data_IF_545369122423
#
_entry.id   IF_545369122423
#
_cell.length_a   1.000
_cell.length_b   1.000
_cell.length_c   1.000
_cell.angle_alpha   90.00
_cell.angle_beta   90.00
_cell.angle_gamma   90.00
#
_symmetry.space_group_name_H-M   'P 1'
#
loop_
_entity.id
_entity.type
_entity.pdbx_description
1 polymer ?
#
# COMPACT_ATOMS: atom_id res chain seq x y z
N UNK A 1 2.43 -10.10 -16.44
CA UNK A 1 3.60 -8.96 -16.26
C UNK A 1 5.13 -10.26 -15.98
N UNK A 2 5.74 -10.21 -15.89
CA UNK A 2 7.54 -10.62 -15.36
C UNK A 2 8.00 -10.15 -14.43
N UNK A 3 9.07 -10.32 -13.86
CA UNK A 3 10.03 -9.55 -12.84
C UNK A 3 10.93 -8.87 -14.35
N UNK A 4 11.09 -8.97 -14.78
CA UNK A 4 11.86 -8.32 -15.88
C UNK A 4 10.99 -6.93 -16.85
N UNK A 5 9.82 -7.53 -16.92
CA UNK A 5 8.89 -6.65 -17.40
C UNK A 5 8.16 -5.03 -16.03
N UNK A 6 7.82 -5.92 -15.05
CA UNK A 6 7.75 -4.88 -14.26
C UNK A 6 9.07 -4.15 -13.54
N UNK A 7 10.15 -4.93 -13.51
CA UNK A 7 11.30 -4.10 -13.32
C UNK A 7 11.62 -3.07 -14.56
N UNK A 8 11.58 -3.42 -15.97
CA UNK A 8 11.74 -2.14 -17.10
C UNK A 8 10.61 -0.89 -16.59
N UNK A 9 9.47 -0.79 -16.23
CA UNK A 9 7.87 -0.31 -15.79
C UNK A 9 8.29 0.37 -15.02
N UNK A 10 8.46 0.03 -13.99
CA UNK A 10 9.43 0.67 -12.46
C UNK A 10 10.29 1.56 -13.29
N UNK A 11 11.37 1.32 -13.45
CA UNK A 11 12.24 2.11 -14.27
C UNK A 11 12.46 2.94 -14.87
N UNK A 12 11.34 2.94 -16.33
CA UNK A 12 10.61 4.02 -16.97
C UNK A 12 10.14 4.49 -16.33
N UNK A 13 8.71 4.83 -15.56
CA UNK A 13 8.21 5.40 -14.46
C UNK A 13 8.75 6.15 -13.66
N UNK A 14 10.14 5.75 -12.91
CA UNK A 14 10.93 6.53 -11.87
C UNK A 14 11.86 7.09 -12.67
N UNK A 15 12.36 7.07 -13.85
CA UNK A 15 13.44 7.91 -14.42
C UNK A 15 14.87 7.16 -13.76
N UNK A 16 14.48 5.53 -13.48
CA UNK A 16 15.90 4.74 -13.04
C UNK A 16 16.53 3.55 -13.42
N UNK A 17 17.75 3.53 -13.61
CA UNK A 17 18.46 2.20 -14.14
C UNK A 17 18.63 0.88 -13.42
N UNK A 18 18.19 0.72 -12.41
CA UNK A 18 18.17 -0.15 -11.71
C UNK A 18 18.66 -1.83 -12.25
N UNK A 19 19.73 -2.24 -12.13
CA UNK A 19 20.01 -3.36 -12.66
C UNK A 19 19.08 -4.76 -12.16
N UNK A 20 18.57 -5.68 -12.65
CA UNK A 20 17.88 -6.79 -11.81
C UNK A 20 18.91 -7.59 -10.81
N UNK A 21 20.27 -7.79 -10.65
CA UNK A 21 21.27 -7.86 -9.86
C UNK A 21 21.26 -6.94 -8.99
N UNK A 22 20.94 -6.02 -8.28
CA UNK A 22 20.78 -5.18 -7.45
C UNK A 22 20.39 -6.18 -6.49
N UNK A 23 21.25 -5.75 -5.27
CA UNK A 23 21.10 -6.60 -3.71
C UNK A 23 19.82 -6.38 -3.17
N UNK A 24 18.79 -7.84 -3.53
CA UNK A 24 17.12 -7.92 -2.60
C UNK A 24 16.27 -7.55 -3.78
N UNK A 25 16.39 -6.53 -4.94
CA UNK A 25 15.70 -6.47 -5.98
C UNK A 25 14.53 -7.50 -6.68
N UNK A 26 15.40 -8.30 -7.00
CA UNK A 26 14.88 -9.40 -7.60
C UNK A 26 13.60 -10.34 -6.74
N UNK A 27 14.61 -10.30 -5.19
CA UNK A 27 12.80 -10.80 -4.35
C UNK A 27 11.91 -10.24 -3.99
N UNK A 28 12.43 -8.94 -3.96
CA UNK A 28 11.27 -7.71 -4.03
C UNK A 28 10.33 -7.95 -4.83
N UNK A 29 10.53 -7.75 -6.32
CA UNK A 29 9.77 -7.96 -7.58
C UNK A 29 9.11 -9.55 -7.31
N UNK A 30 10.19 -10.27 -7.08
CA UNK A 30 9.04 -11.78 -7.41
C UNK A 30 7.99 -12.20 -5.90
N UNK A 31 8.28 -11.23 -4.47
CA UNK A 31 7.37 -11.41 -3.66
C UNK A 31 6.22 -10.58 -4.02
N UNK A 32 6.44 -9.00 -4.86
CA UNK A 32 5.41 -8.54 -5.33
C UNK A 32 4.11 -9.27 -6.50
N UNK A 33 5.20 -10.31 -7.54
CA UNK A 33 4.23 -10.72 -8.63
C UNK A 33 3.78 -12.04 -7.53
N UNK A 34 3.86 -12.27 -6.87
CA UNK A 34 3.27 -13.62 -6.26
C UNK A 34 1.62 -13.38 -5.40
N UNK A 35 1.71 -12.22 -5.07
CA UNK A 35 0.04 -11.96 -4.77
C UNK A 35 0.07 -11.42 -5.86
N UNK A 36 -1.87 -11.22 -6.42
CA UNK A 36 -1.96 -10.15 -7.70
C UNK A 36 -1.87 -8.95 -6.82
N UNK A 37 -1.16 -7.67 -6.70
CA UNK A 37 -1.15 -6.11 -6.66
C UNK A 37 -1.63 -6.06 -8.38
N UNK A 38 -2.88 -5.23 -8.77
CA UNK A 38 -2.12 -4.44 -9.76
C UNK A 38 -1.23 -3.47 -9.85
N UNK A 39 -0.71 -3.13 -10.70
CA UNK A 39 0.52 -2.49 -11.36
C UNK A 39 0.75 -1.26 -10.12
N UNK A 40 -0.71 -0.34 -10.30
CA UNK A 40 -0.39 0.92 -8.95
C UNK A 40 -0.79 0.38 -7.95
N UNK A 41 -1.03 -0.57 -7.06
CA UNK A 41 -0.56 -1.00 -5.93
C UNK A 41 0.66 -1.27 -5.76
N UNK A 42 1.81 -2.23 -6.51
CA UNK A 42 2.92 -2.17 -6.69
C UNK A 42 4.11 -0.80 -6.46
N UNK A 43 3.61 -0.05 -7.79
CA UNK A 43 4.48 1.27 -7.25
C UNK A 43 4.05 2.27 -6.48
N UNK A 44 2.83 2.15 -5.81
CA UNK A 44 2.42 2.94 -4.36
C UNK A 44 3.16 2.54 -3.43
N UNK A 45 3.55 1.04 -3.03
CA UNK A 45 4.16 0.62 -2.19
C UNK A 45 5.92 0.73 -2.39
N UNK A 46 6.33 0.85 -3.53
CA UNK A 46 7.48 0.64 -4.05
C UNK A 46 8.19 2.31 -3.97
N UNK A 47 7.29 3.16 -4.47
CA UNK A 47 7.71 4.26 -4.52
C UNK A 47 8.40 5.31 -3.60
N UNK A 48 8.00 5.09 -2.03
CA UNK A 48 8.77 5.80 -0.87
C UNK A 48 10.24 5.47 -0.74
N UNK A 49 10.37 3.75 -1.38
CA UNK A 49 11.81 2.79 -0.98
C UNK A 49 12.67 2.71 -2.34
N UNK A 50 12.16 3.00 -3.58
CA UNK A 50 12.52 2.96 -4.83
C UNK A 50 14.25 3.49 -4.58
N UNK A 51 14.82 4.34 -4.17
CA UNK A 51 15.77 5.01 -4.15
C UNK A 51 16.74 4.53 -2.80
N UNK A 52 16.06 3.54 -1.74
CA UNK A 52 16.64 2.47 -0.69
C UNK A 52 17.42 1.65 -0.86
N UNK A 53 17.51 0.66 0.09
CA UNK A 53 18.22 -0.60 -0.07
C UNK A 53 17.16 -1.69 -0.16
N UNK A 54 17.35 -2.51 -0.98
CA UNK A 54 15.96 -3.37 -1.23
C UNK A 54 16.06 -4.06 -0.22
N UNK A 55 17.37 -4.94 0.08
CA UNK A 55 17.87 -6.05 1.10
C UNK A 55 16.97 -6.21 2.21
N UNK A 56 16.61 -5.32 2.93
CA UNK A 56 15.89 -4.94 3.65
C UNK A 56 14.34 -4.77 3.32
N UNK A 57 13.75 -4.26 2.46
CA UNK A 57 12.53 -3.62 2.10
C UNK A 57 11.77 -4.40 2.52
N UNK A 58 11.39 -6.17 2.30
CA UNK A 58 10.38 -6.67 2.45
C UNK A 58 10.15 -6.85 3.76
N UNK A 59 11.26 -6.99 4.50
CA UNK A 59 11.65 -7.13 6.22
C UNK A 59 10.79 -6.18 6.79
N UNK A 60 11.06 -4.28 6.17
CA UNK A 60 10.50 -3.19 7.08
C UNK A 60 9.06 -3.24 6.72
N UNK A 61 8.66 -3.72 5.29
CA UNK A 61 6.75 -3.93 5.12
C UNK A 61 6.52 -4.63 6.09
N UNK A 62 7.28 -5.78 6.64
CA UNK A 62 6.28 -6.99 7.26
C UNK A 62 6.12 -5.84 9.02
N UNK A 63 7.45 -5.96 9.17
CA UNK A 63 7.34 -5.02 10.19
C UNK A 63 6.50 -3.83 10.43
N UNK A 64 6.59 -2.83 9.14
CA UNK A 64 5.32 -1.61 9.61
C UNK A 64 4.36 -2.39 9.41
N UNK A 65 4.23 -2.80 8.97
CA UNK A 65 2.78 -4.31 8.54
C UNK A 65 2.31 -4.45 10.13
N UNK A 66 3.13 -5.33 10.81
CA UNK A 66 2.70 -5.73 12.09
C UNK A 66 2.88 -4.82 13.12
N UNK A 67 3.51 -4.00 13.22
CA UNK A 67 3.18 -2.93 13.81
C UNK A 67 1.82 -2.27 13.81
N UNK A 68 1.42 -1.63 12.83
CA UNK A 68 -0.08 -1.46 12.48
C UNK A 68 -1.13 -2.22 12.57
N UNK A 69 -1.23 -3.61 12.49
CA UNK A 69 -1.92 -4.33 13.06
C UNK A 69 -2.08 -4.46 14.76
N UNK A 70 -1.02 -4.56 15.42
CA UNK A 70 -1.30 -4.47 16.61
C UNK A 70 -1.30 -2.46 17.27
N UNK A 71 -1.37 -2.26 16.55
CA UNK A 71 -1.99 -0.86 16.58
C UNK A 71 -3.52 -0.98 17.21
N UNK A 72 -3.66 -1.38 15.65
CA UNK A 72 -5.50 -1.55 15.46
C UNK A 72 -5.96 -2.67 16.76
N UNK A 73 -5.61 -3.45 17.21
CA UNK A 73 -5.61 -4.30 17.85
C UNK A 73 -5.83 -3.93 19.26
N UNK A 74 -4.74 -3.24 19.76
CA UNK A 74 -4.97 -2.29 21.51
C UNK A 74 -5.95 -1.34 21.40
N UNK A 75 -6.28 -0.87 20.09
CA UNK A 75 -7.06 0.70 20.22
C UNK A 75 -8.60 -0.17 20.76
N UNK A 76 -8.84 -1.58 20.56
CA UNK A 76 -9.97 -2.06 20.84
C UNK A 76 -10.17 -2.32 22.35
N UNK A 77 -11.08 -2.14 23.11
CA UNK A 77 -11.05 -2.46 24.26
C UNK A 77 -12.90 -3.09 24.41
N UNK A 78 -12.98 -3.97 24.65
CA UNK A 78 -14.36 -4.27 24.23
C UNK A 78 -14.87 -4.39 22.83
N UNK A 79 -16.08 -3.63 23.07
CA UNK A 79 -16.97 -3.26 21.90
C UNK A 79 -16.72 -1.47 21.37
N UNK A 80 -15.48 -0.88 22.04
CA UNK A 80 -15.63 0.71 21.52
C UNK A 80 -13.71 0.72 21.52
N UNK A 81 -13.66 1.85 20.36
CA UNK A 81 -12.66 2.37 20.36
C UNK A 81 -12.00 2.73 21.39
N UNK A 82 -11.50 2.95 21.85
CA UNK A 82 -10.19 3.58 23.11
C UNK A 82 -9.72 4.61 23.29
N UNK A 83 -9.19 4.79 22.13
CA UNK A 83 -8.32 5.47 21.48
C UNK A 83 -8.98 6.41 19.64
N UNK A 84 -9.25 7.06 20.11
CA UNK A 84 -9.99 8.04 18.82
C UNK A 84 -9.02 8.54 17.67
N UNK A 85 -7.63 8.77 18.38
CA UNK A 85 -6.23 9.40 17.49
C UNK A 85 -6.03 8.21 16.33
N UNK A 86 -6.11 7.14 16.27
CA UNK A 86 -6.14 6.15 15.12
C UNK A 86 -6.20 6.81 13.74
N UNK A 87 -4.68 6.87 13.59
CA UNK A 87 -4.54 7.00 11.51
C UNK A 87 -5.74 6.20 10.86
N UNK A 88 -5.99 6.38 9.76
CA UNK A 88 -6.84 5.81 8.64
C UNK A 88 -6.12 4.60 8.55
N UNK A 89 -7.14 3.49 8.35
CA UNK A 89 -6.52 1.56 7.21
C UNK A 89 -5.97 2.16 6.55
N UNK A 90 -6.83 2.98 5.67
CA UNK A 90 -5.74 3.07 4.32
C UNK A 90 -6.23 4.51 3.48
N UNK A 91 -5.50 4.96 2.75
CA UNK A 91 -5.10 6.62 1.81
C UNK A 91 -5.09 6.01 0.68
N UNK A 92 -5.84 7.36 0.03
CA UNK A 92 -5.73 7.26 -1.64
C UNK A 92 -4.50 7.82 -1.81
N UNK A 93 -4.00 7.17 -2.44
CA UNK A 93 -2.61 7.58 -2.99
C UNK A 93 -2.69 7.98 -4.74
N UNK A 94 -2.82 9.24 -4.46
CA UNK A 94 -3.05 10.29 -5.52
C UNK A 94 -1.77 9.82 -7.48
N UNK A 95 -1.07 9.38 -7.44
CA UNK A 95 0.03 9.01 -7.94
C UNK A 95 -0.27 7.89 -8.39
N UNK A 96 0.01 6.48 -7.57
CA UNK A 96 -0.96 5.59 -7.96
C UNK A 96 -2.12 5.13 -8.64
N UNK A 97 -3.26 6.09 -7.88
CA UNK A 97 -4.62 5.91 -8.15
C UNK A 97 -5.07 4.37 -7.29
N UNK A 98 -4.85 4.50 -6.22
CA UNK A 98 -4.84 3.36 -5.51
C UNK A 98 -5.18 3.55 -4.16
N UNK A 99 -5.87 2.80 -3.24
CA UNK A 99 -5.92 2.63 -2.06
C UNK A 99 -5.03 1.96 -1.44
N UNK A 100 -4.08 2.59 -0.30
CA UNK A 100 -3.52 1.92 0.22
C UNK A 100 -3.50 1.59 1.57
N UNK A 101 -2.97 0.47 2.21
CA UNK A 101 -2.70 0.51 3.79
C UNK A 101 -2.14 1.39 4.53
N UNK A 102 -1.98 2.78 5.39
CA UNK A 102 -1.83 3.24 6.20
C UNK A 102 -0.07 2.89 6.13
N UNK A 103 0.14 1.67 6.75
CA UNK A 103 1.74 1.59 6.67
C UNK A 103 2.51 1.71 5.72
N UNK A 104 1.88 1.61 4.43
CA UNK A 104 3.12 1.95 3.18
C UNK A 104 3.41 3.45 2.94
N UNK A 105 3.10 3.81 3.52
CA UNK A 105 3.12 5.36 3.24
C UNK A 105 4.81 5.77 3.64
N UNK A 106 5.49 6.62 3.32
CA UNK A 106 6.75 6.96 3.33
C UNK A 106 6.99 7.68 4.79
N UNK A 107 7.96 7.34 5.18
CA UNK A 107 8.19 7.96 7.29
C UNK A 107 7.63 9.12 7.05
N UNK A 108 8.36 10.13 6.11
CA UNK A 108 8.37 11.32 6.00
C UNK A 108 6.61 11.71 5.88
N UNK A 109 6.12 11.26 4.76
CA UNK A 109 4.52 11.42 4.64
C UNK A 109 3.60 11.74 5.72
N UNK A 110 4.38 10.62 7.00
CA UNK A 110 2.95 10.73 8.26
C UNK A 110 3.39 11.78 8.80
N UNK A 111 4.05 13.10 8.77
CA UNK A 111 4.17 14.53 8.94
C UNK A 111 3.17 15.40 8.42
N UNK A 112 3.14 14.88 7.30
CA UNK A 112 2.04 15.93 6.24
C UNK A 112 0.07 15.51 6.39
N UNK A 113 0.12 14.77 6.78
CA UNK A 113 -1.57 14.44 6.92
C UNK A 113 -1.67 15.46 8.18
N UNK A 114 -2.83 15.97 8.08
CA UNK A 114 -3.26 17.26 8.82
C UNK A 114 -4.16 16.55 10.37
N UNK A 115 -3.96 16.43 11.29
CA UNK A 115 -4.43 16.12 12.47
C UNK A 115 -6.02 16.01 12.19
N UNK A 116 -6.42 16.88 11.13
CA UNK A 116 -7.68 16.82 11.30
C UNK A 116 -8.42 16.48 9.82
N UNK A 117 -7.16 15.52 9.35
CA UNK A 117 -7.83 14.69 8.18
C UNK A 117 -8.63 13.37 8.06
N UNK A 118 -9.73 13.24 8.54
CA UNK A 118 -10.29 11.87 9.28
C UNK A 118 -10.96 11.27 7.81
N UNK A 119 -10.22 10.96 6.62
CA UNK A 119 -11.23 10.36 5.77
C UNK A 119 -11.29 9.06 5.68
N UNK A 120 -12.54 8.68 5.88
CA UNK A 120 -13.15 7.22 6.57
C UNK A 120 -13.75 7.25 5.00
N UNK A 121 -12.90 6.07 4.11
CA UNK A 121 -14.16 5.34 3.09
C UNK A 121 -14.77 4.20 4.02
N UNK A 122 -15.55 4.03 4.42
CA UNK A 122 -16.20 2.79 5.11
C UNK A 122 -17.13 2.16 4.15
N UNK A 123 -16.19 1.39 3.30
CA UNK A 123 -17.06 -0.40 3.09
C UNK A 123 -16.18 -0.98 2.47
N UNK A 124 -15.28 -1.48 2.89
CA UNK A 124 -14.49 -2.82 2.56
C UNK A 124 -14.66 -3.94 3.59
N UNK A 125 -15.84 -4.97 3.34
CA UNK A 125 -16.26 -6.41 3.89
C UNK A 125 -15.53 -6.98 3.12
N UNK A 126 -15.23 -8.30 3.52
CA UNK A 126 -14.36 -9.36 2.87
C UNK A 126 -15.00 -9.84 1.96
N UNK A 127 -13.95 -10.25 0.76
CA UNK A 127 -13.85 -10.69 -0.43
C UNK A 127 -15.31 -11.56 -0.87
N UNK A 128 -15.62 -12.02 0.25
CA UNK A 128 -16.79 -12.91 0.14
C UNK A 128 -17.98 -12.47 0.08
N UNK A 129 -17.89 -11.30 0.77
CA UNK A 129 -19.17 -10.72 1.46
C UNK A 129 -19.00 -9.25 0.19
N UNK A 130 -18.36 -8.85 -0.29
CA UNK A 130 -18.87 -8.03 -0.98
C UNK A 130 -19.74 -7.58 -2.48
N UNK A 131 -20.37 -7.06 -2.08
CA UNK A 131 -21.91 -7.21 -3.32
C UNK A 131 -21.37 -5.91 -4.09
N UNK A 132 -20.97 -6.67 -5.68
CA UNK A 132 -20.79 -5.32 -6.77
C UNK A 132 -22.17 -5.10 -7.32
N UNK A 133 -22.55 -3.85 -6.97
CA UNK A 133 -23.79 -3.17 -7.82
C UNK A 133 -23.75 -2.34 -8.59
N UNK A 134 -23.89 -2.63 -10.05
CA UNK A 134 -23.93 -2.09 -11.19
C UNK A 134 -24.87 -0.65 -11.05
N UNK A 135 -24.38 0.59 -10.64
CA UNK A 135 -25.00 1.87 -11.04
C UNK A 135 -24.68 2.58 -12.31
N UNK A 136 -26.27 3.46 -12.81
CA UNK A 136 -25.87 4.08 -13.93
C UNK A 136 -24.37 5.48 -13.93
N UNK A 137 -23.84 5.36 -12.99
CA UNK A 137 -22.02 6.08 -12.60
C UNK A 137 -21.67 4.94 -13.37
N UNK A 138 -21.46 3.98 -12.95
CA UNK A 138 -20.18 2.66 -13.68
C UNK A 138 -20.74 2.93 -15.15
N UNK A 139 -21.24 3.33 -15.84
CA UNK A 139 -20.85 3.53 -17.61
C UNK A 139 -21.72 2.48 -18.27
N UNK A 140 -23.36 1.75 -17.57
CA UNK A 140 -23.82 0.91 -18.35
C UNK A 140 -25.39 1.97 -18.70
N UNK A 141 -25.55 2.22 -19.58
CA UNK A 141 -27.14 2.32 -20.15
C UNK A 141 -27.83 0.81 -20.00
#
# INVERSE_FOLDING_TARGET
MDVGELLKTLNDVFGTNHPLGAPGLQKCLEHFLRTPPDFGEVYGLLRGYWQSDFSQLLSTIARKRAHDEKMRQDVLHGDYIRNSNMRPRRVWDLYSNRVLPFFTLPPHSCKDIPDNVWTVSHSWVHGDALVKVSTPINGKQ
#
